data_IF_437026018110
#
_entry.id   IF_437026018110
#
_cell.length_a   1.000
_cell.length_b   1.000
_cell.length_c   1.000
_cell.angle_alpha   90.00
_cell.angle_beta   90.00
_cell.angle_gamma   90.00
#
_symmetry.space_group_name_H-M   'P 1'
#
loop_
_entity.id
_entity.type
_entity.pdbx_description
1 polymer ?
#
# COMPACT_ATOMS: atom_id res chain seq x y z
N UNK A 1 -19.29 -1.51 3.13
CA UNK A 1 -20.02 -2.20 4.07
C UNK A 1 -18.87 -2.70 5.40
N UNK A 2 -19.67 -3.14 5.86
CA UNK A 2 -18.78 -3.59 7.46
C UNK A 2 -18.01 -4.32 7.60
N UNK A 3 -18.28 -5.04 6.80
CA UNK A 3 -16.96 -6.12 5.62
C UNK A 3 -15.90 -5.79 5.30
N UNK A 4 -15.96 -4.81 4.48
CA UNK A 4 -14.76 -4.24 3.84
C UNK A 4 -14.14 -3.17 4.75
N UNK A 5 -14.61 -2.82 5.30
CA UNK A 5 -14.11 -1.82 6.88
C UNK A 5 -12.96 -2.77 7.96
N UNK A 6 -13.81 -3.88 8.28
CA UNK A 6 -13.72 -4.66 9.15
C UNK A 6 -12.00 -5.35 8.38
N UNK A 7 -11.95 -5.73 6.68
CA UNK A 7 -10.54 -6.62 6.49
C UNK A 7 -9.33 -5.05 6.37
N UNK A 8 -10.14 -4.25 5.82
CA UNK A 8 -9.03 -3.25 6.54
C UNK A 8 -8.23 -2.93 7.18
N UNK A 9 -9.14 -2.88 8.00
CA UNK A 9 -8.92 -2.81 10.29
C UNK A 9 -7.87 -4.06 10.63
N UNK A 10 -8.01 -5.18 9.71
CA UNK A 10 -6.68 -6.00 9.75
C UNK A 10 -5.53 -5.75 9.35
N UNK A 11 -5.56 -5.16 8.14
CA UNK A 11 -4.33 -4.67 7.60
C UNK A 11 -3.49 -3.59 8.47
N UNK A 12 -4.21 -2.69 9.41
CA UNK A 12 -3.53 -1.91 10.07
C UNK A 12 -2.53 -2.04 11.10
N UNK A 13 -3.05 -3.64 11.67
CA UNK A 13 -2.25 -3.95 12.92
C UNK A 13 -0.95 -4.86 11.94
N UNK A 14 -1.15 -5.71 11.01
CA UNK A 14 -0.62 -6.26 10.28
C UNK A 14 1.06 -5.35 9.45
N UNK A 15 0.71 -4.01 9.20
CA UNK A 15 1.67 -3.00 8.79
C UNK A 15 1.98 -2.50 9.91
N UNK A 16 1.47 -2.21 11.12
CA UNK A 16 2.31 -1.71 12.73
C UNK A 16 2.53 -2.65 13.18
N UNK A 17 2.52 -4.10 12.74
CA UNK A 17 3.82 -5.02 13.48
C UNK A 17 5.41 -5.31 13.27
N UNK A 18 5.35 -4.65 12.14
CA UNK A 18 7.49 -4.82 11.90
C UNK A 18 7.62 -3.48 12.39
N UNK A 19 6.81 -2.26 12.83
CA UNK A 19 7.43 -1.37 12.93
C UNK A 19 8.16 -0.91 14.27
N UNK A 20 8.20 -1.91 15.53
CA UNK A 20 8.96 -1.63 16.36
C UNK A 20 10.48 -2.19 16.40
N UNK A 21 10.75 -3.18 15.52
CA UNK A 21 11.44 -4.07 14.99
C UNK A 21 12.04 -3.03 14.12
N UNK A 22 11.53 -2.68 13.05
CA UNK A 22 12.61 -0.93 11.99
C UNK A 22 12.57 -0.10 13.16
N UNK A 23 12.33 0.53 13.81
CA UNK A 23 12.42 1.47 14.79
C UNK A 23 13.58 1.02 15.82
N UNK A 24 13.65 -0.20 15.90
CA UNK A 24 14.97 -0.81 17.10
C UNK A 24 16.25 -0.72 16.15
N UNK A 25 15.71 -0.76 14.80
CA UNK A 25 17.06 -1.57 14.27
C UNK A 25 17.64 -0.06 13.58
N UNK A 26 16.63 0.81 13.45
CA UNK A 26 17.21 2.26 12.97
C UNK A 26 17.79 2.81 13.82
N UNK A 27 17.73 2.63 15.26
CA UNK A 27 18.30 3.02 16.58
C UNK A 27 19.73 2.61 16.83
N UNK A 28 19.79 1.20 17.01
CA UNK A 28 20.90 0.42 17.38
C UNK A 28 21.39 -0.82 16.57
N UNK A 29 21.25 -0.32 15.37
CA UNK A 29 21.39 -1.14 14.59
C UNK A 29 20.53 -2.49 14.22
N UNK A 30 20.44 -3.35 12.73
CA UNK A 30 19.84 -4.50 12.83
C UNK A 30 20.62 -5.87 13.17
N UNK A 31 20.58 -6.06 14.47
CA UNK A 31 20.93 -7.43 15.00
C UNK A 31 20.04 -9.02 14.94
N UNK A 32 18.61 -8.85 14.36
CA UNK A 32 18.29 -10.05 14.38
C UNK A 32 18.40 -10.96 13.04
N UNK A 33 19.56 -10.49 12.15
CA UNK A 33 19.83 -11.14 11.14
C UNK A 33 18.70 -11.22 10.21
N UNK A 34 19.58 -11.82 8.98
CA UNK A 34 18.51 -11.60 7.71
C UNK A 34 17.16 -12.60 7.34
N UNK A 35 16.89 -13.01 8.02
CA UNK A 35 15.04 -14.15 8.46
C UNK A 35 13.89 -12.63 8.99
N UNK A 36 14.14 -12.43 10.66
CA UNK A 36 13.42 -11.05 10.51
C UNK A 36 13.40 -10.16 9.69
N UNK A 37 14.90 -9.65 9.00
CA UNK A 37 14.71 -8.52 8.13
C UNK A 37 13.42 -8.67 6.43
N UNK A 38 13.93 -10.11 6.28
CA UNK A 38 13.01 -10.29 5.04
C UNK A 38 11.38 -10.02 5.34
N UNK A 39 11.19 -11.25 6.80
CA UNK A 39 9.74 -10.71 7.37
C UNK A 39 9.11 -9.68 7.17
N UNK A 40 9.80 -8.76 7.88
CA UNK A 40 9.25 -7.76 8.30
C UNK A 40 9.17 -6.56 6.83
N UNK A 41 9.89 -6.89 5.83
CA UNK A 41 9.57 -6.14 4.31
C UNK A 41 8.51 -6.78 3.72
N UNK A 42 8.45 -8.50 4.00
CA UNK A 42 7.01 -9.19 3.70
C UNK A 42 6.05 -8.66 4.10
N UNK A 43 5.73 -8.76 5.68
CA UNK A 43 4.94 -8.54 5.81
C UNK A 43 4.33 -6.80 5.42
N UNK A 44 4.99 -5.71 5.92
CA UNK A 44 5.16 -3.92 5.19
C UNK A 44 4.56 -4.52 3.70
N UNK A 45 4.86 -5.20 2.95
CA UNK A 45 4.21 -5.27 1.57
C UNK A 45 2.64 -6.08 1.11
N UNK A 46 3.12 -6.79 2.12
CA UNK A 46 2.04 -7.84 2.25
C UNK A 46 0.54 -6.82 2.34
N UNK A 47 0.89 -6.38 4.17
CA UNK A 47 -0.47 -5.59 4.21
C UNK A 47 -0.40 -3.84 3.06
N UNK A 48 0.26 -3.75 2.48
CA UNK A 48 0.50 -2.66 1.90
C UNK A 48 -0.33 -3.42 0.02
N UNK A 49 -0.07 -4.06 -0.11
CA UNK A 49 -0.57 -4.87 -1.44
C UNK A 49 -2.15 -4.97 -1.32
N UNK A 50 -2.48 -6.25 -0.18
CA UNK A 50 -4.07 -5.98 0.86
C UNK A 50 -4.76 -5.19 0.48
N UNK A 51 -4.37 -4.16 1.01
CA UNK A 51 -4.79 -2.89 0.86
C UNK A 51 -5.07 -1.97 -0.35
N UNK A 52 -4.13 -2.18 -1.18
CA UNK A 52 -4.60 -1.67 -2.93
C UNK A 52 -6.06 -2.62 -3.51
N UNK A 53 -6.10 -3.61 -3.29
CA UNK A 53 -6.52 -4.76 -3.92
C UNK A 53 -8.07 -4.58 -3.05
N UNK A 54 -8.21 -4.58 -1.80
CA UNK A 54 -9.19 -3.98 -0.85
C UNK A 54 -9.69 -3.23 -1.51
N UNK A 55 -9.30 -1.67 -1.82
CA UNK A 55 -9.30 -0.41 -1.89
C UNK A 55 -10.08 -0.58 -3.52
N UNK A 56 -9.49 -1.27 -4.29
CA UNK A 56 -9.86 -1.78 -6.17
C UNK A 56 -11.13 -1.94 -6.20
N UNK A 57 -11.00 -3.65 -5.31
CA UNK A 57 -12.40 -4.44 -5.20
C UNK A 57 -13.37 -4.07 -4.64
N UNK A 58 -13.31 -2.93 -3.50
CA UNK A 58 -14.13 -2.03 -3.09
C UNK A 58 -15.05 -0.96 -4.10
N UNK A 59 -14.10 -0.30 -4.78
CA UNK A 59 -14.57 0.40 -5.67
C UNK A 59 -15.13 0.13 -7.11
N UNK A 60 -14.75 -1.23 -7.59
CA UNK A 60 -15.86 -2.22 -8.37
C UNK A 60 -16.91 -2.98 -7.91
N UNK A 61 -18.23 -2.50 -7.47
CA UNK A 61 -19.59 -3.17 -7.37
C UNK A 61 -20.00 -3.51 -5.96
N UNK A 62 -20.45 -3.98 -5.60
CA UNK A 62 -21.59 -4.41 -4.64
C UNK A 62 -21.06 -6.13 -4.29
N UNK A 63 -20.22 -6.39 -4.27
CA UNK A 63 -19.56 -7.56 -4.32
C UNK A 63 -19.30 -7.80 -2.48
N UNK A 64 -19.02 -6.58 -1.80
CA UNK A 64 -18.61 -5.99 -0.33
C UNK A 64 -19.98 -5.82 0.16
N UNK A 65 -21.51 -5.62 -0.69
CA UNK A 65 -22.53 -5.25 -0.05
C UNK A 65 -22.96 -6.11 0.96
N UNK A 66 -22.86 -7.35 0.68
CA UNK A 66 -23.88 -8.79 1.54
C UNK A 66 -22.09 -9.29 2.39
N UNK A 67 -21.87 -9.49 3.46
CA UNK A 67 -21.39 -10.74 4.04
C UNK A 67 -21.70 -12.10 3.51
N UNK A 68 -21.54 -12.78 2.26
CA UNK A 68 -22.04 -13.58 2.24
C UNK A 68 -20.56 -15.13 1.89
N UNK A 69 -21.05 -16.06 1.52
CA UNK A 69 -20.24 -16.92 1.29
C UNK A 69 -18.91 -16.88 0.19
N UNK A 70 -19.61 -15.71 -1.43
CA UNK A 70 -19.03 -15.67 -2.26
C UNK A 70 -18.09 -14.13 -1.74
N UNK A 71 -18.07 -13.60 -1.35
CA UNK A 71 -17.46 -11.93 -0.13
C UNK A 71 -16.54 -12.74 0.57
N UNK A 72 -16.10 -13.74 1.26
CA UNK A 72 -15.49 -14.51 2.19
C UNK A 72 -14.70 -15.02 1.36
N UNK A 73 -15.45 -15.35 0.52
CA UNK A 73 -14.26 -16.02 -0.69
C UNK A 73 -12.78 -15.37 -1.75
N UNK A 74 -13.91 -14.22 -1.46
CA UNK A 74 -12.56 -12.93 -2.35
C UNK A 74 -12.12 -12.44 -1.39
N UNK A 75 -12.21 -12.11 0.07
CA UNK A 75 -11.38 -11.85 0.66
C UNK A 75 -10.37 -12.58 1.11
N UNK A 76 -10.67 -13.71 1.44
CA UNK A 76 -9.21 -14.85 1.35
C UNK A 76 -8.44 -14.65 -0.04
N UNK A 77 -9.02 -14.79 -1.14
CA UNK A 77 -8.21 -14.89 -2.19
C UNK A 77 -7.69 -13.43 -2.68
N UNK A 78 -8.13 -12.34 -1.97
CA UNK A 78 -7.51 -11.16 -1.88
C UNK A 78 -6.15 -10.98 -1.38
N UNK A 79 -6.17 -11.40 0.09
CA UNK A 79 -5.31 -11.89 1.40
C UNK A 79 -4.19 -12.87 0.74
N UNK A 80 -4.80 -13.88 0.16
CA UNK A 80 -3.50 -14.87 -0.63
C UNK A 80 -2.77 -14.42 -1.87
N UNK A 81 -3.52 -13.54 -2.50
CA UNK A 81 -3.01 -13.12 -3.74
C UNK A 81 -1.77 -11.70 -3.33
N UNK A 82 -2.45 -10.88 -1.92
CA UNK A 82 -1.56 -9.89 -1.49
C UNK A 82 -0.32 -10.42 -0.96
N UNK A 83 -0.13 -11.57 -0.62
CA UNK A 83 0.63 -12.43 -0.05
C UNK A 83 1.88 -12.85 -1.05
N UNK A 84 1.18 -13.53 -1.84
CA UNK A 84 2.10 -14.02 -3.30
C UNK A 84 2.76 -12.89 -3.95
N UNK A 85 1.71 -11.99 -3.76
CA UNK A 85 2.55 -10.75 -4.60
C UNK A 85 3.54 -9.55 -3.79
N UNK A 86 3.94 -9.91 -2.55
CA UNK A 86 4.60 -9.58 -1.57
C UNK A 86 5.81 -10.27 -1.44
N UNK A 87 5.86 -11.67 -1.83
CA UNK A 87 7.04 -12.42 -2.14
C UNK A 87 7.83 -11.98 -2.49
N UNK A 88 8.24 -11.17 -3.56
CA UNK A 88 9.61 -11.02 -4.28
C UNK A 88 9.95 -9.84 -3.19
N UNK A 89 9.17 -9.07 -2.50
CA UNK A 89 9.82 -8.58 -1.34
C UNK A 89 10.67 -8.87 -0.51
N UNK A 90 10.25 -9.85 0.36
CA UNK A 90 11.36 -10.77 1.16
C UNK A 90 12.74 -11.25 0.23
N UNK A 91 12.65 -11.81 -1.14
CA UNK A 91 13.85 -12.40 -1.64
C UNK A 91 14.76 -11.03 -2.02
N UNK A 92 14.33 -9.69 -2.10
CA UNK A 92 14.75 -8.67 -2.53
C UNK A 92 15.99 -7.85 -1.45
N UNK A 93 15.10 -7.83 -0.12
CA UNK A 93 15.41 -7.55 0.83
C UNK A 93 16.45 -8.47 1.66
N UNK A 94 17.43 -8.16 2.49
CA UNK A 94 18.44 -8.18 3.13
C UNK A 94 18.95 -7.76 3.91
N UNK A 95 20.32 -8.24 4.75
CA UNK A 95 21.09 -7.50 5.50
C UNK A 95 22.62 -6.88 4.82
N UNK A 96 22.97 -6.10 5.20
CA UNK A 96 23.77 -5.44 4.21
C UNK A 96 24.84 -4.92 5.45
N UNK A 97 26.45 -5.17 5.71
CA UNK A 97 27.40 -5.11 6.69
C UNK A 97 26.82 -5.89 7.92
N UNK A 98 26.98 -5.76 9.12
CA UNK A 98 26.63 -6.47 10.20
C UNK A 98 25.41 -5.88 11.08
N UNK A 99 25.18 -4.83 10.51
CA UNK A 99 24.29 -4.12 10.90
C UNK A 99 22.48 -2.85 10.48
N UNK A 100 22.77 -3.25 8.62
CA UNK A 100 21.32 -2.51 8.31
C UNK A 100 20.90 -3.59 7.42
N UNK A 101 19.44 -3.18 8.06
CA UNK A 101 18.49 -4.34 7.15
C UNK A 101 17.77 -3.48 6.11
N UNK A 102 18.82 -3.72 4.70
CA UNK A 102 18.13 -2.83 3.79
C UNK A 102 17.33 -3.38 2.72
N UNK A 103 16.06 -2.83 2.35
CA UNK A 103 15.22 -2.83 1.17
C UNK A 103 15.34 -3.92 -0.27
N UNK A 104 17.03 -3.36 -0.71
CA UNK A 104 17.60 -3.93 -1.73
C UNK A 104 19.14 -4.63 -1.05
N UNK A 105 19.19 -5.84 -1.20
CA UNK A 105 20.50 -6.87 -1.17
C UNK A 105 20.84 -7.22 -2.54
N UNK A 106 19.74 -7.04 -3.67
CA UNK A 106 20.52 -7.72 -4.85
C UNK A 106 20.86 -6.20 -5.82
N UNK A 107 21.25 -6.78 -7.00
CA UNK A 107 21.30 -6.23 -7.83
C UNK A 107 20.00 -5.48 -8.82
N UNK A 108 20.32 -4.27 -9.37
CA UNK A 108 19.30 -3.32 -9.46
C UNK A 108 18.63 -3.89 -11.07
N UNK A 109 19.39 -5.02 -11.56
CA UNK A 109 18.57 -5.23 -12.72
C UNK A 109 17.97 -6.83 -12.68
N UNK A 110 18.56 -7.19 -11.64
CA UNK A 110 17.82 -8.22 -10.98
C UNK A 110 15.92 -9.00 -10.84
N UNK A 111 16.05 -10.17 -11.48
CA UNK A 111 14.55 -9.94 -11.65
C UNK A 111 13.71 -9.88 -11.20
N UNK A 112 13.76 -10.47 -9.48
CA UNK A 112 12.99 -10.17 -8.14
C UNK A 112 12.83 -8.52 -8.21
N UNK A 113 13.87 -7.98 -8.14
CA UNK A 113 13.39 -6.14 -7.82
C UNK A 113 12.82 -6.06 -9.27
N UNK A 114 12.84 -6.05 -10.41
CA UNK A 114 12.19 -5.78 -11.68
C UNK A 114 10.67 -6.37 -11.43
N UNK A 115 10.77 -7.25 -11.06
CA UNK A 115 9.20 -7.66 -10.42
C UNK A 115 8.79 -7.38 -9.26
N UNK A 116 9.22 -6.69 -8.06
CA UNK A 116 9.14 -6.47 -7.04
C UNK A 116 8.33 -4.84 -7.10
N UNK A 117 9.90 -4.12 -8.01
CA UNK A 117 9.32 -2.73 -8.23
C UNK A 117 8.13 -3.02 -9.35
N UNK A 118 7.84 -3.03 -10.34
CA UNK A 118 6.35 -3.28 -11.28
C UNK A 118 5.34 -3.51 -10.42
N UNK A 119 5.35 -4.63 -9.67
CA UNK A 119 4.72 -5.13 -8.44
C UNK A 119 3.95 -3.79 -8.08
N UNK A 120 5.11 -3.26 -7.25
CA UNK A 120 5.01 -2.04 -6.74
C UNK A 120 4.38 -0.67 -7.43
N UNK A 121 4.92 -0.46 -8.48
CA UNK A 121 4.04 0.83 -9.22
C UNK A 121 2.80 0.74 -9.93
N UNK A 122 2.79 -0.88 -10.36
CA UNK A 122 1.21 -1.50 -10.78
C UNK A 122 0.00 -1.15 -9.69
N UNK A 123 0.51 -1.66 -8.50
CA UNK A 123 -0.88 -1.44 -7.67
C UNK A 123 -0.88 -0.18 -6.57
N UNK A 124 0.34 0.30 -6.59
CA UNK A 124 0.70 1.71 -6.17
C UNK A 124 -0.03 3.24 -6.90
N UNK A 125 0.19 2.69 -8.22
CA UNK A 125 0.08 4.12 -8.96
C UNK A 125 -1.00 3.69 -10.05
N UNK A 126 -0.78 2.46 -10.83
CA UNK A 126 -1.46 2.52 -12.13
C UNK A 126 -2.73 1.72 -11.89
N UNK A 127 -2.86 0.67 -10.93
CA UNK A 127 -4.28 0.07 -10.61
C UNK A 127 -5.38 1.69 -9.91
N UNK A 128 -4.75 2.28 -8.94
CA UNK A 128 -5.87 3.52 -8.92
C UNK A 128 -5.82 4.32 -9.45
N UNK A 129 -4.88 4.81 -10.43
CA UNK A 129 -5.02 6.09 -11.62
C UNK A 129 -6.06 5.73 -12.15
N UNK A 130 -5.91 4.09 -12.89
CA UNK A 130 -6.58 3.43 -14.07
C UNK A 130 -8.09 3.49 -13.15
N UNK A 131 -8.23 3.25 -12.42
CA UNK A 131 -9.69 3.03 -11.62
C UNK A 131 -10.47 4.06 -11.58
N UNK A 132 -9.65 5.52 -11.22
CA UNK A 132 -10.15 6.49 -11.31
C UNK A 132 -10.43 7.55 -12.44
N UNK A 133 -9.24 6.67 -14.01
CA UNK A 133 -9.49 7.50 -15.20
C UNK A 133 -11.04 6.77 -15.22
N UNK A 134 -11.04 5.44 -15.41
CA UNK A 134 -12.75 5.01 -15.90
C UNK A 134 -13.85 5.28 -15.10
N UNK A 135 -13.79 5.05 -13.91
CA UNK A 135 -14.75 6.15 -13.65
C UNK A 135 -15.49 7.51 -14.26
N UNK A 136 -14.41 7.96 -14.37
CA UNK A 136 -14.46 9.53 -14.87
C UNK A 136 -14.67 9.00 -17.00
N UNK A 137 -14.53 8.34 -17.40
CA UNK A 137 -14.74 8.29 -18.40
C UNK A 137 -16.37 7.04 -19.07
N UNK A 138 -16.33 6.41 -17.99
CA UNK A 138 -17.44 5.75 -17.81
C UNK A 138 -18.65 5.90 -16.80
N UNK A 139 -19.70 6.78 -17.86
CA UNK A 139 -20.53 7.15 -16.62
C UNK A 139 -21.54 6.24 -16.08
N UNK A 140 -21.95 4.94 -15.81
CA UNK A 140 -22.48 3.87 -15.47
C UNK A 140 -21.27 3.00 -14.64
N UNK A 141 -20.01 3.71 -14.46
CA UNK A 141 -19.16 3.53 -13.23
C UNK A 141 -19.42 4.42 -12.42
N UNK A 142 -19.52 5.54 -12.35
CA UNK A 142 -19.62 6.92 -12.00
C UNK A 142 -21.20 6.93 -10.75
N UNK A 143 -22.10 6.39 -11.16
CA UNK A 143 -22.82 6.13 -10.45
C UNK A 143 -23.31 5.39 -8.99
N UNK A 144 -21.93 4.17 -8.99
CA UNK A 144 -21.59 3.03 -8.26
C UNK A 144 -20.05 3.55 -7.64
N UNK A 145 -19.95 4.41 -7.97
CA UNK A 145 -18.32 5.36 -7.28
C UNK A 145 -18.22 6.06 -6.32
N UNK A 146 -19.52 7.11 -5.89
CA UNK A 146 -19.03 7.93 -5.35
C UNK A 146 -18.80 8.18 -4.06
N UNK A 147 -18.70 6.51 -3.44
CA UNK A 147 -17.95 6.55 -1.75
C UNK A 147 -16.97 5.79 -2.25
N UNK A 148 -16.32 5.41 -2.96
CA UNK A 148 -15.05 4.60 -3.75
C UNK A 148 -14.13 5.55 -3.76
N UNK A 149 -14.08 6.90 -4.76
CA UNK A 149 -13.67 7.91 -5.06
C UNK A 149 -12.86 8.16 -4.08
N UNK A 150 -13.04 8.54 -3.11
CA UNK A 150 -12.36 9.56 -1.85
C UNK A 150 -11.64 8.19 -1.28
N UNK A 151 -11.90 7.02 -1.37
CA UNK A 151 -11.08 6.42 -0.53
C UNK A 151 -10.08 6.05 -1.67
N UNK A 152 -9.79 5.76 -2.75
CA UNK A 152 -8.87 6.11 -3.77
C UNK A 152 -8.32 7.27 -4.29
N UNK A 153 -8.28 8.19 -4.06
CA UNK A 153 -7.42 9.28 -3.62
C UNK A 153 -6.83 9.16 -2.41
N UNK A 154 -7.87 9.27 -1.38
CA UNK A 154 -6.88 8.93 0.09
C UNK A 154 -5.63 8.03 0.17
N UNK A 155 -5.73 6.75 -0.59
CA UNK A 155 -4.63 5.93 -0.73
C UNK A 155 -3.75 6.51 -1.75
N UNK A 156 -4.10 6.70 -3.00
CA UNK A 156 -2.98 7.71 -3.97
C UNK A 156 -2.31 8.95 -3.75
N UNK A 157 -3.07 9.50 -2.80
CA UNK A 157 -2.31 10.76 -1.82
C UNK A 157 -1.49 10.09 -1.36
N UNK A 158 -1.51 9.02 -0.13
CA UNK A 158 -0.47 8.82 0.71
C UNK A 158 0.15 7.78 0.70
N UNK A 159 -0.11 6.78 -0.66
CA UNK A 159 0.83 5.83 -1.04
C UNK A 159 1.52 5.70 -2.38
N UNK A 160 1.14 6.75 -2.85
CA UNK A 160 1.80 7.25 -4.41
C UNK A 160 2.86 8.01 -4.83
N UNK A 161 3.20 8.76 -3.89
CA UNK A 161 4.80 9.65 -3.47
C UNK A 161 5.56 7.94 -2.90
N UNK A 162 5.34 7.18 -2.45
CA UNK A 162 5.97 6.05 -2.22
C UNK A 162 6.49 5.44 -3.35
N UNK A 163 5.38 4.69 -4.08
CA UNK A 163 5.57 4.64 -5.76
C UNK A 163 6.14 5.20 -6.95
N UNK A 164 5.95 6.57 -6.13
CA UNK A 164 7.03 7.35 -7.13
C UNK A 164 7.89 7.60 -6.92
N UNK A 165 8.77 7.30 -5.49
CA UNK A 165 9.97 7.50 -4.91
C UNK A 165 10.68 6.18 -5.66
N UNK A 166 9.93 5.11 -5.37
CA UNK A 166 10.84 3.88 -5.74
C UNK A 166 11.38 4.21 -6.96
N UNK A 167 10.09 4.08 -8.32
CA UNK A 167 10.57 4.61 -9.39
C UNK A 167 11.73 5.68 -9.77
N UNK A 168 11.90 6.88 -8.63
CA UNK A 168 12.82 7.61 -8.73
C UNK A 168 14.10 7.14 -8.06
N UNK A 169 14.13 6.38 -7.33
CA UNK A 169 15.75 5.55 -7.20
C UNK A 169 15.78 4.76 -8.04
N UNK A 170 15.29 4.11 -8.61
CA UNK A 170 15.26 3.01 -10.38
C UNK A 170 16.19 3.76 -10.99
N UNK A 171 15.54 4.91 -11.44
CA UNK A 171 16.01 5.62 -12.64
C UNK A 171 17.36 6.27 -11.95
N UNK A 172 17.20 6.57 -11.08
CA UNK A 172 18.43 7.23 -10.45
C UNK A 172 19.55 6.24 -10.80
N UNK A 173 19.72 4.90 -10.40
CA UNK A 173 20.59 3.94 -10.03
C UNK A 173 20.80 3.53 -11.29
N UNK A 174 19.88 3.35 -12.61
CA UNK A 174 19.99 3.08 -13.62
C UNK A 174 20.29 3.78 -14.83
N UNK A 175 21.24 5.19 -14.22
CA UNK A 175 21.76 6.24 -14.99
C UNK A 175 20.78 7.15 -15.74
N UNK A 176 19.65 7.04 -15.26
CA UNK A 176 18.60 7.75 -16.52
C UNK A 176 18.49 9.25 -15.94
N UNK A 177 19.10 9.31 -15.36
CA UNK A 177 19.34 10.88 -13.93
C UNK A 177 20.30 11.44 -13.70
N UNK A 178 21.08 12.37 -13.95
CA UNK A 178 21.82 13.00 -13.15
C UNK A 178 22.18 12.49 -11.63
N UNK A 179 23.19 11.73 -11.79
CA UNK A 179 23.72 11.20 -10.07
C UNK A 179 24.30 12.46 -9.49
N UNK A 180 23.82 13.02 -8.82
CA UNK A 180 24.08 13.39 -7.70
C UNK A 180 24.13 13.58 -6.05
N UNK A 181 25.08 13.88 -5.63
CA UNK A 181 25.06 13.17 -3.83
C UNK A 181 23.94 14.07 -3.23
N UNK A 182 23.73 15.50 -3.67
CA UNK A 182 21.99 16.02 -3.49
C UNK A 182 20.42 15.00 -3.69
N UNK A 183 21.06 14.65 -5.30
CA UNK A 183 19.63 13.89 -5.30
C UNK A 183 19.14 12.49 -4.66
N UNK A 184 20.55 11.96 -4.35
CA UNK A 184 20.12 10.39 -3.56
C UNK A 184 19.81 10.86 -2.26
N UNK A 185 20.29 12.61 -1.35
CA UNK A 185 19.70 12.52 -0.44
C UNK A 185 18.56 12.82 0.12
N UNK A 186 17.97 13.61 -1.26
CA UNK A 186 17.02 14.09 -1.96
C UNK A 186 15.50 13.13 -1.44
N UNK A 187 15.99 11.72 -2.49
CA UNK A 187 15.44 10.90 -2.69
C UNK A 187 14.68 10.18 -1.66
N UNK A 188 15.86 9.73 -0.76
CA UNK A 188 16.14 8.95 0.02
C UNK A 188 14.86 9.63 1.54
N UNK A 189 15.41 10.76 1.76
CA UNK A 189 14.33 11.63 2.88
C UNK A 189 13.04 11.89 2.04
N UNK A 190 12.43 11.66 0.73
CA UNK A 190 11.35 11.37 0.12
C UNK A 190 10.54 10.28 0.05
N UNK A 191 11.76 9.05 0.32
CA UNK A 191 11.21 8.17 0.52
C UNK A 191 10.63 7.85 2.23
N UNK A 192 11.73 8.03 2.62
CA UNK A 192 11.39 8.01 4.42
C UNK A 192 10.12 9.11 4.68
N UNK A 193 9.88 9.88 4.15
CA UNK A 193 8.53 10.70 4.45
C UNK A 193 7.50 10.05 3.99
N UNK A 194 7.49 9.47 2.78
CA UNK A 194 6.33 9.01 1.48
C UNK A 194 6.28 7.21 2.61
N UNK A 195 7.05 6.60 3.15
CA UNK A 195 6.92 5.53 4.08
C UNK A 195 6.18 5.99 5.09
N UNK A 196 6.37 7.16 5.87
CA UNK A 196 5.95 8.07 6.74
C UNK A 196 3.92 8.02 6.81
N UNK A 197 4.29 9.25 5.35
CA UNK A 197 2.74 9.13 4.94
C UNK A 197 2.33 7.88 4.50
N UNK A 198 2.94 6.90 4.43
CA UNK A 198 2.06 5.02 4.12
C UNK A 198 1.69 4.60 5.92
N UNK A 199 2.44 5.18 6.96
CA UNK A 199 2.19 4.53 8.27
C UNK A 199 0.81 5.49 8.77
N UNK A 200 0.71 6.88 8.45
CA UNK A 200 -0.65 7.50 8.83
C UNK A 200 -2.12 7.32 8.30
N UNK A 201 -1.79 6.17 6.85
CA UNK A 201 -3.21 5.37 6.11
C UNK A 201 -3.75 4.32 7.43
N UNK A 202 -2.86 3.91 7.81
CA UNK A 202 -3.51 3.19 8.85
C UNK A 202 -4.46 3.35 9.82
N UNK A 203 -4.18 4.59 10.09
CA UNK A 203 -4.88 5.53 11.05
C UNK A 203 -6.32 6.33 10.60
N UNK A 204 -5.90 6.91 9.47
CA UNK A 204 -6.96 7.33 8.58
C UNK A 204 -7.81 6.88 8.09
N UNK A 205 -7.17 5.40 7.65
CA UNK A 205 -8.17 4.86 6.24
C UNK A 205 -9.45 4.40 7.62
N UNK A 206 -9.34 4.05 9.00
CA UNK A 206 -10.76 3.77 9.36
C UNK A 206 -11.67 5.35 9.91
N UNK A 207 -10.50 5.93 10.35
CA UNK A 207 -11.41 7.39 10.33
C UNK A 207 -12.08 7.83 9.19
N UNK A 208 -11.81 7.71 8.20
CA UNK A 208 -12.03 8.08 7.10
C UNK A 208 -13.64 7.54 6.73
N UNK A 209 -13.18 5.95 6.88
CA UNK A 209 -14.77 5.38 6.57
C UNK A 209 -15.76 5.43 7.71
N UNK A 210 -15.22 5.52 9.09
CA UNK A 210 -16.70 5.91 10.01
C UNK A 210 -16.94 7.91 9.57
N UNK A 211 -16.20 8.56 9.16
CA UNK A 211 -16.78 9.88 9.07
C UNK A 211 -17.50 9.65 7.98
N UNK A 212 -17.23 8.63 6.64
CA UNK A 212 -17.89 8.88 5.77
C UNK A 212 -19.48 7.72 6.19
N UNK A 213 -19.56 6.64 7.09
CA UNK A 213 -21.05 6.54 7.74
C UNK A 213 -21.70 7.51 8.18
N UNK A 214 -21.16 8.40 9.21
CA UNK A 214 -21.73 9.15 10.08
C UNK A 214 -22.48 10.53 9.30
N UNK A 215 -21.97 10.76 8.26
CA UNK A 215 -22.66 11.83 6.85
C UNK A 215 -23.29 10.65 6.40
N UNK A 216 -23.22 9.59 6.12
CA UNK A 216 -24.42 9.01 5.97
C UNK A 216 -25.82 9.10 6.30
N UNK A 217 -25.44 8.23 7.78
CA UNK A 217 -26.42 8.29 9.01
C UNK A 217 -27.31 9.46 9.20
N UNK A 218 -26.36 10.26 9.02
CA UNK A 218 -26.96 12.05 9.62
C UNK A 218 -28.00 12.13 8.13
N UNK A 219 -27.41 12.43 7.00
CA UNK A 219 -28.11 12.23 5.63
C UNK A 219 -29.52 11.56 5.72
N UNK A 220 -29.60 10.44 5.95
CA UNK A 220 -30.54 9.69 6.36
C UNK A 220 -31.52 10.10 7.28
N UNK A 221 -31.19 10.77 8.55
CA UNK A 221 -31.88 10.82 9.60
C UNK A 221 -32.13 12.90 9.40
N UNK A 222 -31.82 13.63 8.28
CA UNK A 222 -32.00 14.24 7.89
C UNK A 222 -32.92 14.91 6.54
N UNK A 223 -33.43 13.79 5.86
CA UNK A 223 -34.71 13.67 5.18
C UNK A 223 -36.02 13.99 5.23
N UNK A 224 -37.00 14.05 5.85
CA UNK A 224 -37.63 14.69 5.52
C UNK A 224 -38.40 16.29 6.21
N UNK A 225 -38.48 17.17 5.27
CA UNK A 225 -39.14 18.04 5.69
C UNK A 225 -38.65 18.98 4.30
#
# INVERSE_FOLDING_TARGET
SRALVAQRALGSPLFAAPLPALAAGAARGWHLGAGPCRLTHLLWHWSLFAQALLVASGSCGTAWARWDPRSRRLAVALWAAALLLAAPAAVVSGVEGDTGCVRRSVGILSPAYLLHLALCLCLLLLLPAGLLLAALAVPRLRESWAAGAGLLWLFLGLWGPYGAGLAGEFLLQAGLLEPTCGSFQHFDLALGLSQGLGVLHCGLGPLALLLAWRCRARRSSGGCA
#
